data_IF_892599343534
#
_entry.id   IF_892599343534
#
_cell.length_a   1.000
_cell.length_b   1.000
_cell.length_c   1.000
_cell.angle_alpha   90.00
_cell.angle_beta   90.00
_cell.angle_gamma   90.00
#
_symmetry.space_group_name_H-M   'P 1'
#
loop_
_entity.id
_entity.type
_entity.pdbx_description
1 polymer ?
#
# COMPACT_ATOMS: atom_id res chain seq x y z
N UNK A 1 7.99 18.93 -18.75
CA UNK A 1 7.46 19.09 -19.88
C UNK A 1 6.43 18.22 -19.40
N UNK A 2 5.00 18.69 -20.81
CA UNK A 2 4.12 18.00 -20.15
C UNK A 2 3.64 16.19 -21.04
N UNK A 3 4.04 15.42 -20.18
CA UNK A 3 3.59 13.98 -20.99
C UNK A 3 2.12 13.82 -21.55
N UNK A 4 1.57 14.41 -22.04
CA UNK A 4 0.54 14.63 -22.59
C UNK A 4 0.48 14.41 -23.89
N UNK A 5 -0.87 13.37 -24.27
CA UNK A 5 -1.06 13.48 -26.05
C UNK A 5 -2.21 13.64 -26.06
N UNK A 6 -3.04 13.99 -27.11
CA UNK A 6 -3.93 13.78 -27.75
C UNK A 6 -4.27 13.24 -28.91
N UNK A 7 -5.48 12.16 -28.67
CA UNK A 7 -5.64 10.81 -29.72
C UNK A 7 -6.69 11.89 -30.62
N UNK A 8 -6.86 12.01 -31.89
CA UNK A 8 -7.61 12.31 -32.62
C UNK A 8 -8.60 11.24 -33.18
N UNK A 9 -9.50 10.72 -32.91
CA UNK A 9 -9.99 9.33 -33.89
C UNK A 9 -11.04 9.46 -34.96
N UNK A 10 -11.19 9.19 -36.26
CA UNK A 10 -12.05 9.05 -37.07
C UNK A 10 -12.47 7.93 -37.32
N UNK A 11 -13.57 7.64 -37.15
CA UNK A 11 -14.84 6.07 -37.51
C UNK A 11 -15.59 6.58 -38.34
N UNK A 12 -15.26 5.28 -40.01
CA UNK A 12 -16.25 5.87 -41.05
C UNK A 12 -16.45 7.35 -41.40
N UNK A 13 -15.46 8.25 -41.54
CA UNK A 13 -15.78 9.63 -42.07
C UNK A 13 -16.48 10.26 -41.25
N UNK A 14 -16.67 10.38 -39.95
CA UNK A 14 -17.11 10.74 -38.91
C UNK A 14 -15.98 11.84 -38.61
N UNK A 15 -16.89 12.99 -38.21
CA UNK A 15 -15.89 14.29 -37.49
C UNK A 15 -14.95 13.24 -35.95
N UNK A 16 -13.90 13.77 -35.95
CA UNK A 16 -12.64 13.04 -35.42
C UNK A 16 -13.23 13.29 -33.73
N UNK A 17 -13.43 12.15 -32.81
CA UNK A 17 -13.86 12.41 -31.90
C UNK A 17 -11.90 12.50 -30.75
N UNK A 18 -11.88 13.41 -30.12
CA UNK A 18 -10.92 14.07 -29.44
C UNK A 18 -10.37 13.20 -28.07
N UNK A 19 -9.69 12.70 -27.58
CA UNK A 19 -9.18 12.26 -26.45
C UNK A 19 -7.90 12.33 -26.16
N UNK A 20 -7.85 13.28 -24.29
CA UNK A 20 -6.75 13.98 -24.11
C UNK A 20 -6.26 12.97 -23.17
N UNK A 21 -5.21 12.47 -23.33
CA UNK A 21 -4.10 11.58 -21.92
C UNK A 21 -3.33 12.29 -21.52
N UNK A 22 -3.44 12.26 -20.15
CA UNK A 22 -2.99 12.97 -18.99
C UNK A 22 -1.32 12.24 -18.70
N UNK A 23 -1.40 10.83 -18.72
CA UNK A 23 -0.16 10.35 -18.58
C UNK A 23 0.66 10.32 -19.82
N UNK A 24 1.70 10.09 -19.89
CA UNK A 24 2.27 9.81 -21.48
C UNK A 24 2.60 8.52 -21.74
N UNK A 25 0.99 7.40 -21.31
CA UNK A 25 0.93 6.42 -22.00
C UNK A 25 -0.85 5.91 -22.20
N UNK A 26 -0.77 5.54 -23.24
CA UNK A 26 -2.45 5.34 -23.81
C UNK A 26 -2.22 4.24 -23.94
N UNK A 27 -3.63 3.27 -23.65
CA UNK A 27 -4.38 1.53 -24.17
C UNK A 27 -5.05 2.25 -24.35
N UNK A 28 -5.31 1.11 -26.10
CA UNK A 28 -6.10 1.19 -26.91
C UNK A 28 -7.03 -0.28 -26.77
N UNK A 29 -8.00 -0.04 -27.21
CA UNK A 29 -8.91 -1.31 -26.73
C UNK A 29 -10.39 -1.40 -26.86
N UNK A 30 -11.10 -2.09 -26.94
CA UNK A 30 -12.30 -2.57 -26.34
C UNK A 30 -13.22 -2.80 -24.98
N UNK A 31 -12.36 -3.12 -24.43
CA UNK A 31 -12.30 -3.43 -23.17
C UNK A 31 -12.73 -1.76 -21.92
N UNK A 32 -13.32 -1.65 -21.23
CA UNK A 32 -13.45 -0.67 -20.28
C UNK A 32 -12.51 0.08 -19.57
N UNK A 33 -11.76 -0.40 -18.70
CA UNK A 33 -10.38 0.19 -18.92
C UNK A 33 -9.27 0.42 -19.87
N UNK A 34 -9.33 0.76 -20.89
CA UNK A 34 -8.78 1.57 -21.74
C UNK A 34 -8.85 2.76 -22.29
N UNK A 35 -7.84 3.92 -22.23
CA UNK A 35 -7.88 4.75 -22.22
C UNK A 35 -8.41 5.42 -23.71
N UNK A 36 -8.63 4.87 -24.83
CA UNK A 36 -9.13 4.87 -25.70
C UNK A 36 -10.18 3.38 -26.34
N UNK A 37 -11.52 3.93 -25.44
CA UNK A 37 -12.18 2.36 -26.17
C UNK A 37 -12.92 2.56 -27.87
N UNK A 38 -12.74 1.76 -28.12
CA UNK A 38 -12.80 1.42 -30.03
C UNK A 38 -13.93 0.36 -29.83
N UNK A 39 -14.71 -0.04 -30.23
CA UNK A 39 -16.04 -1.00 -30.26
C UNK A 39 -15.04 -2.58 -30.52
N UNK A 40 -16.07 -3.38 -30.21
CA UNK A 40 -15.49 -4.72 -30.09
C UNK A 40 -15.08 -5.34 -31.21
N UNK A 41 -15.79 -5.03 -32.64
CA UNK A 41 -15.64 -4.83 -33.79
C UNK A 41 -14.64 -4.62 -34.62
N UNK A 42 -13.97 -3.40 -33.71
CA UNK A 42 -12.55 -2.66 -34.41
C UNK A 42 -11.21 -3.16 -33.34
N UNK A 43 -11.53 -3.43 -32.34
CA UNK A 43 -10.16 -4.00 -31.74
C UNK A 43 -10.45 -5.49 -30.58
N UNK A 44 -9.18 -5.75 -30.60
CA UNK A 44 -9.55 -6.78 -29.33
C UNK A 44 -9.29 -5.98 -27.99
N UNK A 45 -9.61 -6.37 -26.77
CA UNK A 45 -10.30 -5.95 -25.59
C UNK A 45 -8.71 -4.89 -24.88
N UNK A 46 -7.66 -5.05 -25.58
CA UNK A 46 -6.12 -4.62 -25.15
C UNK A 46 -5.23 -5.01 -26.51
N UNK A 47 -5.44 -4.01 -27.53
CA UNK A 47 -5.08 -3.87 -28.91
C UNK A 47 -3.76 -3.25 -28.98
N UNK A 48 -3.21 -2.17 -28.58
CA UNK A 48 -2.11 -1.35 -28.37
C UNK A 48 -1.68 -0.23 -27.47
N UNK A 49 -0.97 -0.11 -26.95
CA UNK A 49 -0.15 0.80 -26.06
C UNK A 49 0.65 1.45 -26.71
N UNK A 50 0.33 3.02 -26.28
CA UNK A 50 1.47 4.36 -26.61
C UNK A 50 2.06 4.73 -25.45
N UNK A 51 3.07 4.76 -25.60
CA UNK A 51 4.10 5.30 -24.84
C UNK A 51 4.99 6.18 -25.35
N UNK A 52 4.99 7.71 -24.73
CA UNK A 52 5.29 8.86 -25.16
C UNK A 52 7.39 9.05 -24.72
N UNK A 53 8.10 9.27 -25.90
CA UNK A 53 9.35 9.25 -25.39
C UNK A 53 10.03 10.42 -26.09
N UNK A 54 10.48 11.75 -24.96
CA UNK A 54 10.94 12.44 -25.98
C UNK A 54 10.27 13.59 -26.85
N UNK A 55 10.12 13.60 -28.30
CA UNK A 55 9.46 14.15 -29.12
C UNK A 55 8.42 13.26 -30.11
N UNK A 56 8.68 11.72 -30.15
CA UNK A 56 8.13 10.67 -30.26
C UNK A 56 7.25 9.89 -29.80
N UNK A 57 6.65 8.60 -30.00
CA UNK A 57 5.84 7.87 -29.68
C UNK A 57 5.84 6.35 -29.95
N UNK A 58 6.40 5.37 -28.75
CA UNK A 58 6.83 3.86 -28.64
C UNK A 58 5.32 2.89 -28.86
N UNK A 59 4.93 2.48 -30.13
CA UNK A 59 3.99 1.87 -29.78
C UNK A 59 4.08 0.13 -29.80
N UNK A 60 3.87 -0.38 -28.45
CA UNK A 60 3.99 -1.60 -28.10
C UNK A 60 2.25 -2.40 -28.60
N UNK A 61 2.73 -3.51 -29.55
CA UNK A 61 1.19 -4.62 -30.02
C UNK A 61 0.79 -5.37 -28.83
N UNK A 62 -0.04 -5.46 -28.14
CA UNK A 62 -1.07 -6.51 -27.26
C UNK A 62 -1.40 -7.86 -28.13
N UNK A 63 -2.23 -7.13 -28.82
CA UNK A 63 -3.02 -8.43 -29.70
C UNK A 63 -2.53 -8.56 -31.35
N UNK A 64 -2.49 -9.15 -32.01
CA UNK A 64 -2.19 -9.32 -33.15
C UNK A 64 -3.29 -9.02 -34.09
N UNK A 65 -4.63 -9.49 -33.88
CA UNK A 65 -5.64 -9.40 -34.72
C UNK A 65 -6.55 -8.25 -34.17
N UNK A 66 -7.49 -7.14 -34.76
CA UNK A 66 -6.87 -6.67 -35.79
C UNK A 66 -5.75 -6.52 -36.45
N UNK A 67 -4.78 -6.23 -37.34
CA UNK A 67 -3.84 -5.87 -37.69
C UNK A 67 -3.66 -4.28 -37.93
N UNK A 68 -2.88 -3.61 -36.99
CA UNK A 68 -2.90 -2.11 -37.03
C UNK A 68 -1.51 -1.63 -37.78
N UNK A 69 -1.73 -0.67 -39.16
CA UNK A 69 -1.28 -0.62 -39.97
C UNK A 69 -0.85 1.21 -39.73
N UNK A 70 0.64 1.57 -40.28
CA UNK A 70 0.78 3.15 -40.67
C UNK A 70 0.69 3.03 -42.08
N UNK A 71 -0.06 3.57 -42.59
CA UNK A 71 0.20 4.52 -43.91
C UNK A 71 0.10 2.93 -44.92
N UNK A 72 -0.70 2.45 -44.32
CA UNK A 72 -1.40 1.12 -44.98
C UNK A 72 -0.20 -0.36 -44.78
N UNK A 73 1.33 -0.07 -44.13
CA UNK A 73 2.13 -1.32 -43.73
C UNK A 73 1.78 -1.67 -42.34
N UNK A 74 1.73 -3.07 -42.30
CA UNK A 74 1.52 -3.61 -40.85
C UNK A 74 2.59 -2.91 -39.94
N UNK A 75 2.32 -2.33 -38.69
CA UNK A 75 3.49 -1.96 -38.28
C UNK A 75 3.99 -2.75 -36.80
N UNK A 76 5.62 -2.69 -36.88
CA UNK A 76 6.32 -3.36 -35.71
C UNK A 76 6.52 -2.81 -34.31
N UNK A 77 7.03 -2.86 -33.84
CA UNK A 77 7.18 -2.28 -32.04
C UNK A 77 8.30 -1.40 -32.70
N UNK A 78 7.78 -0.47 -32.63
CA UNK A 78 8.54 0.81 -33.39
C UNK A 78 8.05 1.75 -32.46
N UNK A 79 9.49 3.23 -32.44
CA UNK A 79 9.11 4.96 -32.45
C UNK A 79 8.69 5.37 -33.84
N UNK A 80 7.42 6.23 -33.62
CA UNK A 80 7.02 7.20 -34.63
C UNK A 80 7.46 8.65 -33.95
N UNK A 81 7.54 9.41 -34.27
CA UNK A 81 7.50 10.85 -34.49
C UNK A 81 6.17 12.02 -34.67
N UNK A 82 5.55 12.24 -33.64
CA UNK A 82 4.54 12.90 -33.93
C UNK A 82 4.24 14.28 -34.65
N UNK A 83 3.38 14.35 -35.32
CA UNK A 83 2.27 13.77 -35.37
C UNK A 83 1.92 12.60 -36.44
N UNK A 84 1.53 11.01 -35.83
CA UNK A 84 1.34 10.02 -36.72
C UNK A 84 0.49 9.18 -36.53
N UNK A 85 -0.26 8.57 -37.34
CA UNK A 85 -1.56 7.92 -37.53
C UNK A 85 -1.16 6.52 -37.83
N UNK A 86 -2.44 5.84 -36.96
CA UNK A 86 -2.40 4.50 -37.10
C UNK A 86 -3.76 4.20 -37.25
N UNK A 87 -4.20 2.68 -38.20
CA UNK A 87 -4.96 2.66 -38.76
C UNK A 87 -5.46 1.31 -38.50
N UNK A 88 -6.60 1.04 -38.07
CA UNK A 88 -7.43 -0.26 -37.17
C UNK A 88 -8.17 -0.63 -38.39
N UNK A 89 -8.50 -1.32 -39.17
CA UNK A 89 -9.46 -1.29 -40.24
C UNK A 89 -10.06 -0.04 -40.58
N UNK A 90 -11.52 0.40 -40.17
CA UNK A 90 -12.16 1.43 -40.51
C UNK A 90 -11.80 2.57 -39.49
N UNK A 91 -11.03 2.52 -38.64
CA UNK A 91 -10.89 3.26 -37.72
C UNK A 91 -9.47 3.95 -37.73
N UNK A 92 -9.11 5.48 -37.86
CA UNK A 92 -8.26 6.02 -37.94
C UNK A 92 -7.43 6.81 -36.81
N UNK A 93 -6.57 6.55 -36.01
CA UNK A 93 -5.67 7.11 -34.50
C UNK A 93 -4.61 8.41 -34.71
N UNK A 94 -5.01 9.76 -35.21
CA UNK A 94 -3.62 10.27 -35.88
C UNK A 94 -3.39 10.84 -33.66
N UNK A 95 -2.21 10.59 -33.65
CA UNK A 95 -1.81 10.90 -32.24
C UNK A 95 -1.08 12.40 -32.56
N UNK A 96 -1.47 13.42 -31.59
CA UNK A 96 -1.08 15.13 -31.53
C UNK A 96 -0.19 15.18 -30.18
N UNK A 97 0.09 16.05 -30.34
CA UNK A 97 0.99 16.43 -29.20
C UNK A 97 0.01 17.93 -28.88
N UNK A 98 -0.25 18.28 -27.65
CA UNK A 98 -1.10 19.50 -26.89
C UNK A 98 -0.36 20.72 -27.94
N UNK A 99 -0.72 21.42 -29.17
CA UNK A 99 0.36 22.66 -29.34
C UNK A 99 0.21 23.75 -28.12
N UNK A 100 1.61 23.96 -27.53
CA UNK A 100 1.76 24.75 -26.57
C UNK A 100 1.09 26.07 -26.82
N UNK A 101 -0.30 26.43 -26.93
CA UNK A 101 -0.91 27.91 -27.71
C UNK A 101 0.27 28.88 -26.76
N UNK A 102 1.70 29.88 -27.41
CA UNK A 102 2.05 30.58 -26.97
C UNK A 102 1.36 31.73 -26.41
N UNK A 103 1.01 31.32 -25.16
CA UNK A 103 0.17 32.80 -24.68
C UNK A 103 0.68 33.38 -24.58
N UNK A 104 0.08 34.61 -25.26
CA UNK A 104 0.55 35.96 -25.62
C UNK A 104 1.35 36.64 -24.90
N UNK A 105 2.15 37.55 -24.85
CA UNK A 105 3.28 38.29 -23.96
C UNK A 105 1.86 39.05 -23.09
N UNK A 106 1.70 38.51 -22.06
CA UNK A 106 0.83 39.21 -20.96
C UNK A 106 2.02 40.37 -20.22
N UNK A 107 1.42 41.48 -20.38
CA UNK A 107 1.97 42.90 -19.85
C UNK A 107 2.20 42.77 -18.34
N UNK A 108 3.10 42.71 -17.99
CA UNK A 108 3.63 42.74 -16.82
C UNK A 108 3.15 43.92 -15.89
N UNK A 109 2.28 43.16 -15.04
CA UNK A 109 1.63 44.10 -13.99
C UNK A 109 2.50 44.19 -12.83
N UNK A 110 3.18 45.03 -12.19
CA UNK A 110 4.25 45.09 -10.81
C UNK A 110 2.66 44.99 -9.55
N UNK A 111 1.88 45.07 -9.50
CA UNK A 111 1.28 44.41 -8.67
C UNK A 111 1.21 42.94 -9.04
N UNK A 112 1.14 42.07 -9.90
CA UNK A 112 0.69 40.79 -9.92
C UNK A 112 2.44 40.39 -10.08
N UNK A 113 3.63 41.12 -10.30
CA UNK A 113 4.99 40.78 -9.47
C UNK A 113 5.37 40.81 -8.25
N UNK A 114 4.91 41.63 -7.44
CA UNK A 114 4.44 41.27 -5.78
C UNK A 114 3.56 40.06 -5.38
N UNK A 115 2.46 40.39 -5.53
CA UNK A 115 1.86 38.61 -5.50
C UNK A 115 2.63 37.48 -6.07
N UNK A 116 2.96 37.29 -6.76
CA UNK A 116 4.00 36.18 -7.56
C UNK A 116 5.12 35.75 -6.91
N UNK A 117 5.58 36.93 -6.05
CA UNK A 117 7.03 36.96 -5.03
C UNK A 117 6.48 36.25 -3.76
N UNK A 118 4.88 36.80 -3.44
CA UNK A 118 4.22 36.53 -2.42
C UNK A 118 4.32 34.99 -1.98
N UNK A 119 3.41 34.79 -3.20
CA UNK A 119 3.20 33.07 -3.77
C UNK A 119 4.15 32.23 -4.37
N UNK A 120 5.37 32.76 -4.68
CA UNK A 120 6.47 32.16 -4.83
C UNK A 120 7.71 31.36 -3.73
N UNK A 121 7.62 33.03 -2.49
CA UNK A 121 7.96 32.35 -1.13
C UNK A 121 6.89 31.65 -0.25
N UNK A 122 5.75 31.65 -0.30
CA UNK A 122 5.04 31.03 0.09
C UNK A 122 5.07 29.03 -0.65
N UNK A 123 5.21 29.13 -1.70
CA UNK A 123 5.73 27.76 -2.39
C UNK A 123 6.64 26.99 -1.67
N UNK A 124 7.68 28.78 -1.97
CA UNK A 124 9.14 27.61 -1.47
C UNK A 124 9.26 27.05 -0.04
N UNK A 125 8.61 28.15 0.81
CA UNK A 125 7.88 27.66 2.10
C UNK A 125 7.41 26.17 2.37
N UNK A 126 6.57 26.14 1.57
CA UNK A 126 6.07 24.65 1.74
C UNK A 126 6.24 23.77 1.25
N UNK A 127 7.30 23.27 -0.03
CA UNK A 127 8.13 22.87 -0.85
C UNK A 127 9.38 22.64 0.21
N UNK A 128 9.61 23.70 1.06
CA UNK A 128 10.73 23.68 1.61
C UNK A 128 10.55 22.69 3.12
N UNK A 129 9.26 23.16 3.43
CA UNK A 129 8.47 21.87 4.79
C UNK A 129 8.04 20.94 4.43
N UNK A 130 8.34 20.16 2.92
CA UNK A 130 7.89 19.13 2.48
C UNK A 130 8.87 18.41 2.26
N UNK A 131 9.72 19.30 1.37
CA UNK A 131 11.19 18.62 1.68
C UNK A 131 12.20 18.20 2.80
N UNK A 132 11.77 18.78 4.06
CA UNK A 132 12.38 18.30 4.99
C UNK A 132 12.14 17.12 5.88
N UNK A 133 11.07 16.81 5.71
CA UNK A 133 10.79 15.58 6.26
C UNK A 133 9.74 14.77 5.71
N UNK A 134 10.41 13.90 4.63
CA UNK A 134 9.69 12.15 4.45
C UNK A 134 11.38 11.72 4.28
N UNK A 135 11.51 11.39 5.60
CA UNK A 135 12.80 10.17 5.85
C UNK A 135 11.68 8.99 5.56
N UNK A 136 12.12 8.60 4.47
CA UNK A 136 11.90 6.73 4.22
C UNK A 136 11.74 6.37 5.41
N UNK A 137 10.86 5.54 5.85
CA UNK A 137 11.19 5.05 7.59
C UNK A 137 12.35 3.85 6.81
N UNK A 138 13.72 4.58 7.66
CA UNK A 138 14.98 3.57 7.78
C UNK A 138 14.83 2.11 8.22
N UNK A 139 15.61 1.51 8.16
CA UNK A 139 16.08 -0.10 8.38
C UNK A 139 15.30 0.47 9.46
N UNK A 140 14.54 -0.51 10.29
CA UNK A 140 14.46 -0.51 11.54
C UNK A 140 14.83 -0.58 12.66
N UNK A 141 16.35 0.62 12.97
CA UNK A 141 16.98 0.78 14.09
C UNK A 141 16.88 0.18 15.41
N UNK A 142 15.29 0.10 15.87
CA UNK A 142 14.62 -0.24 16.81
C UNK A 142 14.87 -1.81 17.32
N UNK A 143 14.96 -2.56 18.27
CA UNK A 143 14.81 -3.90 18.89
C UNK A 143 13.11 -4.14 18.72
N UNK A 144 12.66 -4.89 19.01
CA UNK A 144 11.75 -5.66 19.33
C UNK A 144 11.18 -5.24 20.50
N UNK A 145 9.65 -4.48 21.24
CA UNK A 145 9.91 -4.27 22.35
C UNK A 145 9.36 -5.62 22.91
N UNK A 146 10.13 -5.94 24.50
CA UNK A 146 9.28 -7.33 25.03
C UNK A 146 7.88 -7.13 25.52
N UNK A 147 7.06 -7.23 25.02
CA UNK A 147 5.30 -7.32 25.07
C UNK A 147 5.30 -8.16 26.62
N UNK A 148 5.46 -9.36 26.88
CA UNK A 148 5.66 -10.87 27.50
C UNK A 148 6.03 -9.91 29.11
N UNK A 149 6.85 -9.26 28.83
CA UNK A 149 7.67 -8.88 30.09
C UNK A 149 6.46 -7.85 30.61
N UNK A 150 6.17 -8.16 32.46
CA UNK A 150 5.47 -8.20 33.53
C UNK A 150 5.35 -8.14 34.86
N UNK A 151 4.75 -7.50 35.60
CA UNK A 151 5.34 -7.87 36.81
C UNK A 151 5.20 -9.23 37.31
N UNK A 152 5.14 -9.80 38.17
CA UNK A 152 5.42 -10.97 39.32
C UNK A 152 3.82 -10.99 39.99
N UNK A 153 3.05 -12.40 39.00
CA UNK A 153 1.77 -12.38 39.03
C UNK A 153 1.23 -12.90 40.38
N UNK A 154 0.60 -12.81 41.09
CA UNK A 154 -0.17 -13.23 42.25
C UNK A 154 -1.50 -12.98 42.45
N UNK A 155 -1.73 -14.43 43.18
CA UNK A 155 -3.56 -14.32 42.93
C UNK A 155 -4.09 -13.68 43.82
N UNK A 156 -5.18 -12.60 43.83
CA UNK A 156 -5.33 -11.98 44.53
C UNK A 156 -6.39 -12.39 46.18
N UNK A 157 -6.69 -13.89 45.64
CA UNK A 157 -7.34 -14.67 46.93
C UNK A 157 -6.08 -15.01 47.27
N UNK A 158 -6.65 -14.94 49.13
CA UNK A 158 -5.49 -15.65 49.63
C UNK A 158 -6.74 -16.69 50.47
N UNK A 159 -7.55 -16.80 50.55
CA UNK A 159 -8.78 -18.18 50.72
C UNK A 159 -8.40 -19.60 49.45
N UNK A 160 -8.02 -20.81 49.56
CA UNK A 160 -8.22 -21.51 48.79
C UNK A 160 -9.32 -21.81 48.25
N UNK A 161 -10.39 -21.83 48.27
CA UNK A 161 -11.63 -21.96 47.62
C UNK A 161 -11.64 -21.09 46.54
N UNK A 162 -11.60 -19.45 47.00
CA UNK A 162 -11.89 -18.71 46.45
C UNK A 162 -10.55 -18.34 45.04
N UNK A 163 -9.53 -19.14 45.39
CA UNK A 163 -8.47 -19.08 44.78
C UNK A 163 -8.82 -19.83 43.90
N UNK A 164 -8.99 -21.14 43.97
CA UNK A 164 -9.81 -22.07 42.91
C UNK A 164 -10.95 -21.96 42.11
N UNK A 165 -11.64 -21.22 42.39
CA UNK A 165 -12.75 -20.64 41.61
C UNK A 165 -12.21 -19.43 40.28
N UNK A 166 -11.41 -18.71 40.92
CA UNK A 166 -10.48 -18.06 39.97
C UNK A 166 -9.70 -18.07 39.16
N UNK A 167 -9.00 -19.54 39.75
CA UNK A 167 -7.95 -19.87 38.78
C UNK A 167 -9.22 -20.70 37.44
N UNK A 168 -9.80 -21.80 37.99
CA UNK A 168 -11.04 -21.93 36.59
C UNK A 168 -11.05 -21.14 35.62
N UNK A 169 -12.10 -19.96 36.22
CA UNK A 169 -12.50 -18.60 35.73
C UNK A 169 -11.53 -18.65 34.52
N UNK A 170 -10.28 -18.02 35.13
CA UNK A 170 -8.89 -16.94 34.34
C UNK A 170 -8.43 -18.35 33.60
N UNK A 171 -8.52 -19.21 33.51
CA UNK A 171 -8.06 -20.58 32.53
C UNK A 171 -9.20 -20.45 31.47
N UNK A 172 -10.61 -20.70 31.54
CA UNK A 172 -11.31 -20.07 31.02
C UNK A 172 -10.97 -19.37 29.54
N UNK A 173 -11.11 -18.41 30.79
CA UNK A 173 -10.62 -16.63 29.48
C UNK A 173 -9.42 -16.56 28.72
N UNK A 174 -8.55 -17.66 29.48
CA UNK A 174 -6.87 -17.45 28.62
C UNK A 174 -7.33 -18.53 27.76
N UNK A 175 -8.36 -19.74 27.36
CA UNK A 175 -8.30 -20.88 26.61
C UNK A 175 -9.20 -20.32 25.44
N UNK A 176 -10.04 -19.38 25.89
CA UNK A 176 -11.20 -18.67 24.81
C UNK A 176 -10.25 -17.52 23.91
N UNK A 177 -9.10 -16.81 24.56
CA UNK A 177 -8.55 -16.03 24.10
C UNK A 177 -7.52 -16.28 23.29
N UNK A 178 -7.25 -17.38 23.27
CA UNK A 178 -5.63 -18.16 22.69
C UNK A 178 -6.53 -18.76 21.59
N UNK A 179 -7.56 -19.15 21.31
CA UNK A 179 -8.36 -20.26 20.49
C UNK A 179 -8.46 -18.65 19.34
N UNK A 180 -8.97 -17.70 19.87
CA UNK A 180 -9.45 -16.68 19.05
C UNK A 180 -8.13 -15.57 18.25
N UNK A 181 -6.65 -16.01 18.95
CA UNK A 181 -5.35 -15.78 18.78
C UNK A 181 -5.00 -15.52 17.40
N UNK A 182 -5.59 -16.42 16.66
CA UNK A 182 -4.98 -16.56 15.05
C UNK A 182 -5.37 -15.78 14.32
N UNK A 183 -6.64 -15.25 14.86
CA UNK A 183 -7.91 -14.30 14.12
C UNK A 183 -7.46 -12.93 14.45
N UNK A 184 -7.20 -13.01 15.95
CA UNK A 184 -7.49 -11.48 16.55
C UNK A 184 -5.76 -11.30 17.14
N UNK A 185 -4.66 -11.27 16.76
CA UNK A 185 -3.60 -10.77 17.56
C UNK A 185 -3.55 -10.03 18.62
N UNK A 186 -4.35 -9.16 18.80
CA UNK A 186 -4.46 -8.32 20.03
C UNK A 186 -4.76 -9.67 21.82
N UNK A 187 -5.59 -10.49 21.22
CA UNK A 187 -5.90 -11.48 22.08
C UNK A 187 -4.72 -11.81 22.93
N UNK A 188 -3.44 -12.13 22.43
CA UNK A 188 -2.42 -13.47 23.30
C UNK A 188 -1.77 -13.06 24.33
N UNK A 189 -1.89 -11.78 24.36
CA UNK A 189 -0.79 -11.07 25.50
C UNK A 189 -1.87 -11.31 26.47
N UNK A 190 -3.42 -10.71 26.59
CA UNK A 190 -4.23 -11.12 27.65
C UNK A 190 -4.87 -12.67 27.98
N UNK A 191 -4.38 -14.14 26.87
CA UNK A 191 -4.44 -14.63 27.42
C UNK A 191 -3.30 -15.35 27.95
N UNK A 192 -1.95 -15.04 27.28
CA UNK A 192 -0.75 -15.53 28.33
C UNK A 192 -1.17 -14.61 29.90
N UNK A 193 -1.29 -13.35 30.03
CA UNK A 193 -1.75 -13.14 31.49
C UNK A 193 -2.47 -13.83 32.33
N UNK A 194 -4.04 -14.43 31.83
CA UNK A 194 -4.64 -14.88 32.67
C UNK A 194 -3.87 -16.11 32.80
N UNK A 195 -3.59 -16.99 31.90
CA UNK A 195 -2.99 -18.33 32.37
C UNK A 195 -1.68 -17.89 33.86
N UNK A 196 -1.07 -16.78 33.67
CA UNK A 196 -0.17 -16.42 34.52
C UNK A 196 -0.95 -16.51 35.69
N UNK A 197 -2.19 -15.92 35.83
CA UNK A 197 -2.93 -15.36 36.71
C UNK A 197 -3.96 -16.53 37.58
N UNK A 198 -3.76 -17.59 36.37
CA UNK A 198 -4.45 -18.65 36.29
C UNK A 198 -3.42 -19.90 37.83
N UNK A 199 -1.95 -19.76 36.95
CA UNK A 199 -1.33 -20.15 37.99
C UNK A 199 -1.32 -20.06 39.21
N UNK A 200 -1.02 -18.91 39.30
CA UNK A 200 -0.57 -18.34 40.40
C UNK A 200 -1.88 -18.70 41.51
N UNK A 201 -3.19 -18.74 41.42
CA UNK A 201 -4.00 -18.93 42.04
C UNK A 201 -4.23 -20.97 42.21
N UNK A 202 -4.34 -21.77 41.10
CA UNK A 202 -3.39 -23.23 41.21
C UNK A 202 -3.41 -23.62 42.46
N UNK A 203 -1.61 -22.82 42.13
CA UNK A 203 -0.60 -22.62 43.15
C UNK A 203 -1.06 -22.99 45.14
N UNK A 204 -1.80 -21.73 44.50
CA UNK A 204 -2.72 -20.97 46.28
C UNK A 204 -3.63 -22.00 46.75
N UNK A 205 -4.22 -22.52 45.63
CA UNK A 205 -5.29 -23.65 46.06
C UNK A 205 -4.92 -24.61 46.36
N UNK A 206 -3.82 -24.98 46.22
CA UNK A 206 -2.99 -26.62 46.19
C UNK A 206 -2.60 -27.55 44.87
N UNK A 207 -3.64 -26.77 44.14
CA UNK A 207 -3.49 -27.71 42.82
C UNK A 207 -2.60 -27.98 41.61
N UNK A 208 -1.38 -28.38 42.45
CA UNK A 208 -0.01 -28.21 41.68
C UNK A 208 -0.17 -28.50 40.56
N UNK A 209 -1.11 -29.59 39.76
CA UNK A 209 -0.41 -30.06 38.30
C UNK A 209 -0.91 -29.44 37.81
N UNK A 210 -2.72 -28.87 38.15
CA UNK A 210 -3.10 -27.46 37.14
C UNK A 210 -2.37 -26.48 37.21
N UNK A 211 -1.41 -26.01 38.00
CA UNK A 211 -0.89 -24.57 38.48
C UNK A 211 0.07 -25.02 37.49
N UNK A 212 1.20 -26.46 37.09
CA UNK A 212 2.13 -26.36 35.99
C UNK A 212 1.41 -26.54 34.80
N UNK A 213 0.55 -27.33 34.57
CA UNK A 213 -0.47 -26.56 33.29
C UNK A 213 -0.43 -25.57 32.85
N UNK A 214 -1.25 -24.77 33.55
CA UNK A 214 -1.44 -23.22 33.25
C UNK A 214 0.02 -22.36 33.37
N UNK A 215 1.15 -22.71 33.79
CA UNK A 215 2.48 -22.12 33.48
C UNK A 215 2.82 -22.42 32.21
N UNK A 216 2.84 -24.03 31.78
CA UNK A 216 3.15 -24.55 30.74
C UNK A 216 2.60 -23.98 29.44
N UNK A 217 1.11 -23.76 29.84
CA UNK A 217 0.31 -23.09 28.47
C UNK A 217 1.17 -21.67 28.37
N UNK A 218 1.10 -20.86 29.53
CA UNK A 218 1.30 -19.60 29.16
C UNK A 218 3.01 -19.19 28.68
N UNK A 219 3.86 -20.37 29.05
CA UNK A 219 5.29 -20.34 28.52
C UNK A 219 5.31 -20.87 27.18
N UNK A 220 4.30 -21.74 26.84
CA UNK A 220 4.65 -22.27 25.28
C UNK A 220 3.74 -21.19 24.43
N UNK A 221 2.93 -20.52 24.87
CA UNK A 221 2.14 -19.14 23.83
C UNK A 221 2.75 -18.78 23.86
N UNK A 222 3.47 -17.75 24.96
CA UNK A 222 4.63 -16.62 24.87
C UNK A 222 5.70 -17.08 23.99
N UNK A 223 6.53 -17.82 24.06
CA UNK A 223 7.12 -18.59 23.21
C UNK A 223 6.67 -18.55 21.15
N UNK A 224 5.66 -19.18 21.07
CA UNK A 224 5.20 -19.23 20.07
C UNK A 224 4.95 -17.63 19.68
N UNK A 225 4.34 -16.96 20.17
CA UNK A 225 4.22 -15.44 19.63
C UNK A 225 5.58 -14.74 19.76
N UNK A 226 6.44 -15.15 20.30
CA UNK A 226 7.40 -14.47 19.93
C UNK A 226 8.51 -15.25 19.24
N UNK A 227 8.05 -15.90 18.72
CA UNK A 227 8.75 -16.53 17.25
C UNK A 227 7.84 -16.11 16.24
N UNK A 228 6.61 -15.46 16.04
CA UNK A 228 5.94 -15.45 14.83
C UNK A 228 5.98 -13.89 14.92
N UNK A 229 6.05 -13.04 16.32
CA UNK A 229 6.54 -11.62 16.19
C UNK A 229 7.83 -11.43 15.27
N UNK A 230 8.88 -12.49 15.70
CA UNK A 230 10.05 -12.21 14.90
C UNK A 230 10.32 -12.20 13.73
N UNK A 231 9.38 -13.32 12.94
CA UNK A 231 9.39 -13.89 11.84
C UNK A 231 8.56 -12.67 10.99
N UNK A 232 7.94 -11.90 11.49
CA UNK A 232 6.88 -11.22 10.87
C UNK A 232 7.80 -9.63 10.74
N UNK A 233 8.27 -9.62 11.70
CA UNK A 233 8.93 -8.19 11.57
C UNK A 233 10.54 -8.64 10.38
N UNK A 234 10.63 -9.57 10.51
CA UNK A 234 12.33 -10.26 8.81
C UNK A 234 11.33 -10.14 8.12
N UNK A 235 9.84 -10.59 7.72
CA UNK A 235 9.21 -10.41 6.70
C UNK A 235 8.82 -9.01 6.29
N UNK A 236 8.36 -8.46 7.00
CA UNK A 236 7.69 -6.95 6.83
C UNK A 236 9.61 -6.21 6.40
N UNK A 237 10.33 -6.35 6.72
CA UNK A 237 11.74 -5.77 6.32
C UNK A 237 11.96 -6.30 5.10
N UNK A 238 11.69 -7.14 4.59
CA UNK A 238 12.23 -7.78 3.52
C UNK A 238 11.00 -7.71 2.54
N UNK A 239 9.91 -6.98 2.80
CA UNK A 239 8.55 -6.71 1.92
C UNK A 239 8.60 -5.35 1.53
N UNK A 240 9.20 -4.83 2.44
CA UNK A 240 9.73 -2.57 2.41
C UNK A 240 10.97 -3.06 1.54
N UNK A 241 11.82 -3.13 1.77
CA UNK A 241 12.63 -4.04 0.61
C UNK A 241 12.80 -4.21 -0.88
N UNK A 242 11.77 -5.25 -1.11
CA UNK A 242 10.83 -5.71 -2.31
C UNK A 242 9.91 -4.39 -2.47
N UNK A 243 9.45 -3.75 -2.47
CA UNK A 243 8.42 -3.09 -2.20
C UNK A 243 6.88 -3.62 -2.93
N UNK A 244 7.34 -4.80 -1.96
CA UNK A 244 5.50 -5.04 -1.77
C UNK A 244 4.73 -4.95 -0.64
N UNK A 245 3.65 -4.16 -1.19
CA UNK A 245 3.45 -2.76 -0.13
C UNK A 245 1.92 -3.90 0.38
N UNK A 246 1.67 -4.78 -0.29
CA UNK A 246 0.01 -4.84 -0.47
C UNK A 246 0.15 -6.17 1.32
N UNK A 247 1.52 -7.17 1.11
CA UNK A 247 1.63 -7.48 2.43
C UNK A 247 2.74 -7.06 3.47
N UNK A 248 3.24 -6.49 3.00
CA UNK A 248 3.97 -5.68 4.14
C UNK A 248 2.82 -4.53 5.23
N UNK A 249 1.70 -4.56 4.62
CA UNK A 249 0.32 -3.40 4.96
C UNK A 249 -0.18 -4.91 5.54
N UNK A 250 -0.35 -5.89 6.24
CA UNK A 250 -0.46 -6.94 6.89
C UNK A 250 0.28 -6.98 7.80
N UNK A 251 1.54 -7.61 7.75
CA UNK A 251 2.57 -7.50 8.75
C UNK A 251 2.74 -6.31 9.45
N UNK A 252 2.25 -5.10 9.34
CA UNK A 252 2.12 -3.89 9.98
C UNK A 252 1.02 -3.96 10.65
N UNK A 253 -0.23 -4.25 10.57
CA UNK A 253 -0.96 -4.82 11.04
C UNK A 253 -1.07 -5.45 12.01
N UNK A 254 -0.85 -6.46 12.18
CA UNK A 254 -0.41 -7.89 13.01
C UNK A 254 0.51 -7.18 14.40
N UNK A 255 1.75 -6.97 13.88
CA UNK A 255 2.50 -6.39 14.39
C UNK A 255 2.19 -5.26 15.25
N UNK A 256 1.28 -4.44 15.50
CA UNK A 256 0.43 -2.90 16.05
C UNK A 256 -0.69 -4.02 17.22
N UNK A 257 -1.31 -4.59 16.26
CA UNK A 257 -2.20 -5.34 17.17
C UNK A 257 -1.65 -6.05 18.51
N UNK A 258 -0.56 -6.70 18.12
CA UNK A 258 -0.23 -7.14 19.46
C UNK A 258 1.24 -6.67 20.40
N UNK A 259 1.32 -5.38 19.66
CA UNK A 259 1.75 -4.25 20.42
C UNK A 259 1.05 -3.32 20.86
N UNK A 260 -0.12 -3.77 21.06
CA UNK A 260 -1.07 -2.39 21.49
C UNK A 260 -1.20 -2.02 22.60
N UNK A 261 -0.70 -0.64 23.19
CA UNK A 261 -1.03 0.40 23.89
C UNK A 261 0.55 -0.21 25.28
N UNK A 262 1.69 -0.45 24.14
CA UNK A 262 3.19 0.03 23.89
C UNK A 262 4.00 1.35 23.06
N UNK A 263 4.99 1.71 23.71
CA UNK A 263 5.57 2.61 22.91
C UNK A 263 6.92 2.06 22.83
N UNK A 264 7.70 3.29 22.44
CA UNK A 264 9.17 3.17 22.04
C UNK A 264 9.59 2.93 20.56
N UNK A 265 10.72 3.33 20.41
CA UNK A 265 10.89 3.98 19.34
C UNK A 265 10.25 2.65 17.53
N UNK A 266 10.51 1.26 18.04
CA UNK A 266 9.83 0.25 17.20
C UNK A 266 8.50 0.74 16.95
N UNK A 267 7.74 0.82 17.67
CA UNK A 267 6.18 1.17 17.53
C UNK A 267 5.93 2.35 16.58
N UNK A 268 6.68 3.67 17.16
CA UNK A 268 6.81 4.62 16.27
C UNK A 268 7.37 4.38 14.83
N UNK A 269 8.13 3.71 14.67
CA UNK A 269 8.78 3.14 13.16
C UNK A 269 7.88 2.59 12.66
N UNK A 270 6.82 1.61 13.05
CA UNK A 270 5.76 0.82 12.63
C UNK A 270 4.62 1.85 11.94
N UNK A 271 4.46 3.10 12.85
CA UNK A 271 3.20 4.05 12.89
C UNK A 271 3.75 4.80 11.64
N UNK A 272 5.28 5.31 11.04
CA UNK A 272 5.48 6.13 10.35
C UNK A 272 5.45 4.71 8.77
N UNK A 273 6.18 3.67 9.13
CA UNK A 273 6.01 2.28 8.03
C UNK A 273 4.16 2.52 7.06
N UNK A 274 3.02 2.58 7.96
CA UNK A 274 2.08 2.64 8.22
C UNK A 274 1.37 3.73 7.45
N UNK A 275 2.00 4.98 7.34
CA UNK A 275 1.46 6.31 7.08
C UNK A 275 2.42 6.25 5.76
N UNK A 276 3.31 5.48 5.50
CA UNK A 276 3.99 5.50 4.23
C UNK A 276 2.96 4.67 3.12
N UNK A 277 3.02 3.06 3.84
CA UNK A 277 2.54 2.23 2.90
C UNK A 277 0.55 2.96 2.67
N UNK A 278 0.04 3.80 3.18
CA UNK A 278 -1.22 4.35 2.97
C UNK A 278 -1.13 5.57 1.84
N UNK A 279 0.10 6.29 1.68
CA UNK A 279 0.28 7.42 0.90
C UNK A 279 0.74 6.53 -0.62
N UNK A 280 1.34 5.52 -0.64
CA UNK A 280 1.26 4.18 -1.78
C UNK A 280 0.47 3.86 -2.75
N UNK A 281 -1.00 4.14 -1.76
CA UNK A 281 -2.33 3.63 -2.37
C UNK A 281 -2.79 4.56 -2.90
N UNK A 282 -2.60 5.80 -3.23
CA UNK A 282 -3.23 6.88 -3.69
C UNK A 282 -2.27 7.27 -4.88
N UNK A 283 -1.60 6.99 -5.73
CA UNK A 283 -0.53 7.01 -6.41
C UNK A 283 -0.97 5.90 -7.58
#
# INVERSE_FOLDING_TARGET
MSDEITLCVTRNGKPAERVVVPIGRALIGSAAHCDLRLSPDEAAPEQMVLACDGDGVRVHYVAPSPVVTHRGAPIMPSRFVVPCSFELGATSVVVERPAIEASAPRRFDPALAAKLVVLGVLCAAVAFASTLHVETAGPPTAELPDVFAGADVACPHVDPTRALAEAVERRAVADAARERSPFEPREVRPAVAAYRVAGACFDRAGAETEARRAASAAAELEADARLELRARRIRLERMLAARDFDVARDDVTYLRAVLSGKGGPYVAWLSQVELELRNEKNE
#
